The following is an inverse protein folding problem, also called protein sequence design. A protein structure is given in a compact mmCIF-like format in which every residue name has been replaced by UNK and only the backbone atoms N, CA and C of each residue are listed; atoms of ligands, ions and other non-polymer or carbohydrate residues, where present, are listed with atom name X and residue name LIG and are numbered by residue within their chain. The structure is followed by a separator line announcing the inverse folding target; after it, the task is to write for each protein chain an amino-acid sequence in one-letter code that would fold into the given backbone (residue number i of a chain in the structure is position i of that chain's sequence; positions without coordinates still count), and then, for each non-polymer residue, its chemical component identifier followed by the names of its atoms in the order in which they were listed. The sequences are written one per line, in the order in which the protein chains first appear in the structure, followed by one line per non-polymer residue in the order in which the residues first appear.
data_IF_651948793176
#
_entry.id   IF_651948793176
#
_cell.length_a   1.000
_cell.length_b   1.000
_cell.length_c   1.000
_cell.angle_alpha   90.00
_cell.angle_beta   90.00
_cell.angle_gamma   90.00
#
_symmetry.space_group_name_H-M   'P 1'
#
loop_
_entity.id
_entity.type
_entity.pdbx_description
1 polymer ?
#
# COMPACT_ATOMS: atom_id res chain seq x y z
N UNK A 1 74.13 -13.94 -19.73
CA UNK A 1 73.29 -14.32 -18.37
C UNK A 1 72.20 -13.91 -18.31
N UNK A 2 70.93 -15.15 -18.09
CA UNK A 2 69.86 -14.69 -17.22
C UNK A 2 68.96 -13.30 -17.83
N UNK A 3 67.87 -13.74 -18.62
CA UNK A 3 66.97 -13.04 -18.42
C UNK A 3 66.05 -12.63 -17.22
N UNK A 4 65.76 -11.58 -17.18
CA UNK A 4 64.05 -11.75 -16.33
C UNK A 4 63.11 -10.54 -17.05
N UNK A 5 61.62 -11.36 -17.78
CA UNK A 5 61.01 -10.84 -17.83
C UNK A 5 59.77 -10.91 -16.90
N UNK A 6 59.78 -9.65 -16.20
CA UNK A 6 58.26 -9.64 -15.49
C UNK A 6 57.22 -8.68 -15.71
N UNK A 7 56.39 -8.49 -16.36
CA UNK A 7 55.28 -8.93 -16.58
C UNK A 7 54.07 -8.54 -16.14
N UNK A 8 53.04 -7.66 -16.72
CA UNK A 8 51.60 -7.34 -16.30
C UNK A 8 51.11 -6.67 -15.22
N UNK A 9 50.87 -6.19 -14.70
CA UNK A 9 50.06 -5.50 -13.25
C UNK A 9 48.95 -5.44 -14.00
N UNK A 10 47.71 -5.37 -14.67
CA UNK A 10 46.71 -4.99 -15.04
C UNK A 10 45.66 -5.18 -13.71
N UNK A 11 44.92 -4.16 -13.11
CA UNK A 11 43.77 -3.77 -12.46
C UNK A 11 43.98 -5.21 -11.03
N UNK A 12 43.14 -4.71 -10.05
CA UNK A 12 41.95 -4.41 -10.18
C UNK A 12 41.39 -3.61 -9.45
N UNK A 13 40.95 -2.29 -10.35
CA UNK A 13 40.44 -1.07 -9.50
C UNK A 13 38.92 -1.10 -9.65
N UNK A 14 38.41 -2.78 -9.77
CA UNK A 14 37.10 -2.79 -9.93
C UNK A 14 36.76 -4.25 -9.09
N UNK A 15 36.59 -4.29 -7.64
CA UNK A 15 36.35 -5.16 -6.72
C UNK A 15 35.40 -4.28 -5.41
N UNK A 16 34.40 -3.17 -5.48
CA UNK A 16 33.75 -2.77 -4.66
C UNK A 16 32.08 -1.70 -5.43
N UNK A 17 32.00 -2.02 -5.91
CA UNK A 17 30.34 -1.83 -6.91
C UNK A 17 29.43 -3.06 -6.24
N UNK A 18 29.47 -3.77 -5.89
CA UNK A 18 28.70 -5.77 -5.59
C UNK A 18 27.61 -5.52 -4.44
N UNK A 19 27.86 -4.46 -2.98
CA UNK A 19 26.83 -5.11 -1.99
C UNK A 19 25.90 -3.99 -1.87
N UNK A 20 24.82 -2.91 -2.65
CA UNK A 20 24.46 -2.22 -2.13
C UNK A 20 23.27 -2.32 -2.95
N UNK A 21 22.57 -3.60 -4.14
CA UNK A 21 21.28 -4.22 -4.41
C UNK A 21 20.72 -4.20 -3.11
N UNK A 22 20.37 -3.74 -2.39
CA UNK A 22 19.42 -3.70 -1.12
C UNK A 22 18.02 -4.11 -1.68
N UNK A 23 17.40 -5.06 -1.08
CA UNK A 23 15.56 -5.41 -1.92
C UNK A 23 15.30 -4.53 -1.59
N UNK A 24 15.03 -3.89 -2.76
CA UNK A 24 13.51 -2.68 -3.65
C UNK A 24 12.00 -3.51 -3.04
N UNK A 25 11.77 -3.36 -1.97
CA UNK A 25 10.35 -3.64 -1.57
C UNK A 25 9.84 -2.58 -2.12
N UNK A 26 9.13 -2.83 -3.19
CA UNK A 26 8.22 -2.33 -4.29
C UNK A 26 7.06 -1.79 -3.72
N UNK A 27 7.34 -0.87 -2.51
CA UNK A 27 6.36 0.24 -2.03
C UNK A 27 5.29 0.10 -3.21
N UNK A 28 4.25 -0.44 -3.28
CA UNK A 28 3.16 -0.23 -4.63
C UNK A 28 3.20 1.97 -4.52
N UNK A 29 2.80 1.95 -5.58
CA UNK A 29 2.50 3.59 -6.09
C UNK A 29 0.87 3.93 -5.14
N UNK A 30 0.99 5.03 -4.56
CA UNK A 30 -0.16 5.72 -3.86
C UNK A 30 -1.25 5.01 -4.75
N UNK A 31 -1.61 5.34 -6.03
CA UNK A 31 -1.89 4.78 -6.59
C UNK A 31 -2.81 3.49 -7.11
N UNK A 32 -2.21 2.64 -6.53
CA UNK A 32 -2.68 1.07 -6.60
C UNK A 32 -3.01 0.85 -5.23
N UNK A 33 -2.23 1.37 -3.96
CA UNK A 33 -2.78 1.00 -3.00
C UNK A 33 -4.36 1.95 -2.83
N UNK A 34 -4.77 3.17 -3.58
CA UNK A 34 -5.80 3.60 -3.03
C UNK A 34 -6.65 2.88 -4.03
N UNK A 35 -6.35 2.20 -5.10
CA UNK A 35 -7.19 0.95 -5.81
C UNK A 35 -7.65 0.21 -5.07
N UNK A 36 -6.91 -0.09 -3.98
CA UNK A 36 -7.14 -1.38 -3.30
C UNK A 36 -8.14 -1.21 -1.88
N UNK A 37 -7.54 0.18 -1.77
CA UNK A 37 -9.06 0.87 -0.63
C UNK A 37 -10.43 0.94 -0.98
N UNK A 38 -10.75 1.89 -2.41
CA UNK A 38 -11.82 1.43 -2.77
C UNK A 38 -12.31 0.48 -3.00
N UNK A 39 -11.64 -0.72 -3.79
CA UNK A 39 -12.03 -2.01 -3.80
C UNK A 39 -12.69 -2.74 -2.37
N UNK A 40 -12.09 -2.59 -1.52
CA UNK A 40 -12.23 -3.14 0.14
C UNK A 40 -13.41 -2.42 0.39
N UNK A 41 -13.63 -1.09 0.37
CA UNK A 41 -14.61 -0.38 0.88
C UNK A 41 -16.31 -0.93 -0.25
N UNK A 42 -15.98 -0.57 -1.66
CA UNK A 42 -17.11 -1.07 -2.36
C UNK A 42 -17.20 -2.87 -2.25
N UNK A 43 -16.83 -3.28 -1.87
CA UNK A 43 -16.57 -5.19 -2.01
C UNK A 43 -17.29 -5.52 0.04
N UNK A 44 -17.78 -4.48 0.27
CA UNK A 44 -17.57 -4.83 2.05
C UNK A 44 -19.45 -4.66 2.24
N UNK A 45 -19.80 -6.41 2.31
CA UNK A 45 -20.74 -6.46 2.97
C UNK A 45 -21.31 -5.31 4.17
N UNK A 46 -20.64 -4.95 5.21
CA UNK A 46 -20.94 -4.07 6.22
C UNK A 46 -21.09 -2.76 5.93
N UNK A 47 -20.45 -2.26 4.12
CA UNK A 47 -20.63 -0.81 3.93
C UNK A 47 -21.90 -1.19 3.33
N UNK A 48 -22.15 -1.94 2.42
CA UNK A 48 -23.82 -2.27 1.43
C UNK A 48 -24.96 -1.94 2.74
N UNK A 49 -24.63 -2.73 3.79
CA UNK A 49 -25.70 -2.68 4.94
C UNK A 49 -25.76 -0.92 5.54
N UNK A 50 -24.60 -0.70 6.09
CA UNK A 50 -24.77 0.83 6.00
C UNK A 50 -25.86 1.49 4.83
N UNK A 51 -25.57 1.28 4.68
CA UNK A 51 -25.97 2.41 2.85
C UNK A 51 -27.28 1.86 2.61
N UNK A 52 -27.41 0.66 3.28
CA UNK A 52 -28.80 0.19 2.67
C UNK A 52 -29.08 0.07 0.74
N UNK A 53 -29.95 0.34 0.27
CA UNK A 53 -30.34 0.93 -1.07
C UNK A 53 -29.57 2.06 -1.57
N UNK A 54 -29.41 3.01 -0.93
CA UNK A 54 -28.80 4.30 -1.23
C UNK A 54 -27.93 4.25 -2.31
N UNK A 55 -27.45 4.84 -3.82
CA UNK A 55 -26.34 4.88 -4.79
C UNK A 55 -25.10 5.26 -3.83
N UNK A 56 -23.79 5.29 -4.24
CA UNK A 56 -23.00 5.85 -4.14
C UNK A 56 -22.74 6.74 -4.95
N UNK A 57 -22.50 8.40 -4.39
CA UNK A 57 -22.28 9.42 -5.22
C UNK A 57 -20.98 9.82 -5.20
N UNK A 58 -20.21 9.21 -4.37
CA UNK A 58 -18.91 10.13 -4.45
C UNK A 58 -17.85 8.89 -3.06
N UNK A 59 -16.67 9.26 -3.42
CA UNK A 59 -15.91 8.45 -2.06
C UNK A 59 -14.66 9.50 -3.01
N UNK A 60 -14.45 9.77 -1.10
CA UNK A 60 -13.17 11.08 -0.78
C UNK A 60 -12.60 10.48 0.20
N UNK A 61 -11.36 10.60 -0.35
CA UNK A 61 -9.97 10.34 0.81
C UNK A 61 -9.76 11.66 1.64
N UNK A 62 -10.00 11.52 3.07
CA UNK A 62 -9.53 12.01 4.00
C UNK A 62 -8.57 12.44 4.93
N UNK A 63 -7.70 11.36 4.40
CA UNK A 63 -6.63 11.25 5.02
C UNK A 63 -5.99 10.19 5.78
N UNK A 64 -4.65 10.07 6.19
CA UNK A 64 -4.23 8.87 7.20
C UNK A 64 -4.68 9.51 8.42
N UNK A 65 -5.16 8.60 9.46
CA UNK A 65 -4.59 9.33 10.80
C UNK A 65 -2.92 9.01 11.38
N UNK A 66 -2.72 9.24 12.28
CA UNK A 66 -1.50 8.90 13.74
C UNK A 66 -1.33 7.58 13.91
N UNK A 67 -2.57 6.37 13.77
CA UNK A 67 -2.52 5.09 14.47
C UNK A 67 -2.16 4.35 12.84
N UNK A 68 -2.24 4.89 11.69
CA UNK A 68 -1.99 4.24 10.13
C UNK A 68 -3.41 3.68 9.92
N UNK A 69 -4.48 4.50 10.58
CA UNK A 69 -5.86 4.16 9.44
C UNK A 69 -6.29 5.03 8.44
N UNK A 70 -6.40 4.38 7.34
CA UNK A 70 -7.43 5.86 6.27
C UNK A 70 -8.59 5.94 6.99
N UNK A 71 -8.88 7.26 6.10
CA UNK A 71 -10.35 7.84 6.42
C UNK A 71 -10.53 8.00 5.45
N UNK A 72 -12.12 7.34 5.07
CA UNK A 72 -12.63 8.10 3.69
C UNK A 72 -13.89 8.64 3.90
N UNK A 73 -14.57 9.45 2.99
CA UNK A 73 -16.40 9.63 3.23
C UNK A 73 -16.96 8.86 2.05
N UNK A 74 -18.10 8.50 2.50
CA UNK A 74 -19.09 7.85 0.91
C UNK A 74 -20.12 8.97 1.30
N UNK A 75 -20.35 9.60 0.50
CA UNK A 75 -21.54 10.64 0.00
C UNK A 75 -22.72 9.86 -0.70
N UNK A 76 -23.72 9.84 -0.08
CA UNK A 76 -24.60 8.87 -0.63
C UNK A 76 -26.26 9.43 -0.16
N UNK A 77 -26.93 9.82 -1.09
CA UNK A 77 -28.55 10.41 -1.13
C UNK A 77 -28.87 10.73 0.28
N UNK A 78 -28.54 12.40 0.75
CA UNK A 78 -28.49 12.53 1.99
C UNK A 78 -28.18 12.32 3.17
N UNK A 79 -26.77 11.05 2.90
CA UNK A 79 -26.27 10.68 4.04
C UNK A 79 -24.73 10.97 3.35
N UNK A 80 -23.83 10.80 4.56
CA UNK A 80 -22.67 11.36 4.83
C UNK A 80 -22.17 10.08 5.54
N UNK A 81 -21.04 8.86 5.01
CA UNK A 81 -20.60 7.99 5.95
C UNK A 81 -19.28 7.90 6.06
N UNK A 82 -18.88 8.04 7.14
CA UNK A 82 -17.70 8.27 7.34
C UNK A 82 -16.95 6.27 8.12
N UNK A 83 -15.74 6.18 6.72
CA UNK A 83 -15.29 4.60 6.70
C UNK A 83 -13.64 5.01 7.38
N UNK A 84 -13.24 4.07 7.85
CA UNK A 84 -12.10 3.66 8.69
C UNK A 84 -11.63 2.55 8.09
N UNK A 85 -10.48 2.44 7.07
CA UNK A 85 -10.00 1.43 7.11
C UNK A 85 -8.48 1.05 7.85
N UNK A 86 -8.35 -0.03 8.47
CA UNK A 86 -6.87 -0.75 9.17
C UNK A 86 -6.43 -0.89 7.98
N UNK A 87 -5.41 -1.15 7.81
CA UNK A 87 -4.37 -1.83 7.14
C UNK A 87 -3.75 -2.93 7.26
N UNK A 88 -3.70 -3.69 6.76
CA UNK A 88 -3.10 -5.12 7.28
C UNK A 88 -2.10 -5.57 6.83
N UNK A 89 -1.42 -4.92 6.25
CA UNK A 89 -0.04 -5.35 5.54
C UNK A 89 0.73 -7.34 5.52
N UNK A 90 1.66 -7.82 4.50
CA UNK A 90 2.09 -9.05 4.21
C UNK A 90 2.43 -9.66 5.41
N UNK A 91 2.21 -10.79 5.65
CA UNK A 91 3.61 -11.25 6.91
C UNK A 91 4.57 -11.09 6.20
N UNK A 92 5.59 -10.98 7.67
CA UNK A 92 7.29 -10.60 7.56
C UNK A 92 7.85 -11.41 6.80
N UNK A 93 8.46 -11.06 5.42
CA UNK A 93 9.21 -11.95 4.79
C UNK A 93 9.00 -12.18 3.68
N UNK A 94 7.34 -12.06 3.41
CA UNK A 94 6.44 -12.01 2.06
C UNK A 94 6.35 -10.72 1.42
N UNK A 95 6.05 -10.66 -0.08
CA UNK A 95 5.70 -10.12 -0.88
C UNK A 95 4.26 -9.76 -1.23
N UNK A 96 3.96 -8.78 -1.62
CA UNK A 96 2.65 -8.48 -1.40
C UNK A 96 2.32 -7.40 -0.94
N UNK A 97 0.69 -7.02 -1.71
CA UNK A 97 0.18 -5.66 -1.26
C UNK A 97 -0.11 -5.47 0.33
N UNK A 98 -0.41 -4.23 0.57
CA UNK A 98 -1.20 -4.11 1.90
C UNK A 98 -3.26 -4.26 1.70
N UNK A 99 -3.63 -5.30 2.56
CA UNK A 99 -4.87 -5.04 2.54
C UNK A 99 -5.79 -4.40 3.34
N UNK A 100 -6.91 -4.12 3.30
CA UNK A 100 -8.03 -3.48 4.13
C UNK A 100 -8.64 -3.92 4.74
N UNK A 101 -9.00 -3.87 6.15
CA UNK A 101 -10.48 -4.28 6.74
C UNK A 101 -11.57 -3.10 6.95
N UNK A 102 -12.32 -3.16 6.84
CA UNK A 102 -13.18 -2.03 7.77
C UNK A 102 -13.30 -2.14 9.19
N UNK A 103 -13.07 -0.99 9.99
CA UNK A 103 -13.17 -0.91 11.20
C UNK A 103 -14.76 -0.73 11.94
N UNK A 104 -15.82 -1.81 11.84
CA UNK A 104 -16.68 -1.70 12.64
C UNK A 104 -16.65 -1.20 14.57
N UNK A 105 -18.07 -0.43 14.67
CA UNK A 105 -19.19 -0.61 13.87
C UNK A 105 -19.29 0.71 13.15
N UNK A 106 -20.09 0.35 12.13
CA UNK A 106 -19.83 1.20 11.10
C UNK A 106 -21.55 2.32 11.66
N UNK A 107 -21.65 3.51 11.85
CA UNK A 107 -23.05 4.15 11.66
C UNK A 107 -23.79 4.20 10.50
N UNK A 108 -24.82 3.68 10.31
CA UNK A 108 -25.65 2.91 9.44
C UNK A 108 -26.54 4.85 8.89
N UNK A 109 -26.65 4.94 7.48
CA UNK A 109 -27.32 5.80 6.79
C UNK A 109 -29.18 5.66 7.39
N UNK A 110 -29.24 6.21 7.94
CA UNK A 110 -31.01 6.18 8.37
C UNK A 110 -32.01 6.89 7.78
#
# INVERSE_FOLDING_TARGET
MLSVFRSRGLFPLTAVCLLAAAPGFAALSPWYDRAEQIAAILGSEAIAGALGQRPVDSLEYEGQRSDGTVKWEIESEGCDLDVYLVPSPPEAGMVGKTTYQIREPLEPCR
#
